data_IF_959919538354
#
_entry.id   IF_959919538354
#
_cell.length_a   1.000
_cell.length_b   1.000
_cell.length_c   1.000
_cell.angle_alpha   90.00
_cell.angle_beta   90.00
_cell.angle_gamma   90.00
#
_symmetry.space_group_name_H-M   'P 1'
#
loop_
_entity.id
_entity.type
_entity.pdbx_description
1 polymer ?
#
# COMPACT_ATOMS: atom_id res chain seq x y z
N UNK A 1 11.00 13.59 6.27
CA UNK A 1 10.80 12.45 6.73
C UNK A 1 9.41 12.25 6.76
N UNK A 2 8.50 10.98 7.06
CA UNK A 2 7.10 10.60 7.49
C UNK A 2 6.99 9.40 8.17
N UNK A 3 6.65 9.56 9.47
CA UNK A 3 6.08 8.66 10.16
C UNK A 3 5.22 8.28 9.74
N UNK A 4 4.73 6.72 9.45
CA UNK A 4 3.46 6.27 9.40
C UNK A 4 2.47 4.98 10.52
N UNK A 5 1.83 5.70 10.51
CA UNK A 5 0.98 4.69 11.68
C UNK A 5 0.04 3.73 10.91
N UNK A 6 0.12 2.64 10.73
CA UNK A 6 -0.59 1.28 10.40
C UNK A 6 -1.98 1.45 11.67
N UNK A 7 -2.90 1.72 10.62
CA UNK A 7 -4.90 1.81 11.71
C UNK A 7 -5.24 0.06 11.10
N UNK A 8 -5.33 -0.55 9.84
CA UNK A 8 -5.44 -1.51 9.36
C UNK A 8 -4.62 -1.90 7.85
N UNK A 9 -4.19 -3.31 8.51
CA UNK A 9 -3.39 -4.18 7.67
C UNK A 9 -4.73 -5.23 7.64
N UNK A 10 -4.10 -5.56 6.42
CA UNK A 10 -4.64 -7.27 5.46
C UNK A 10 -3.28 -7.63 4.47
N UNK A 11 -3.17 -9.36 4.42
CA UNK A 11 -2.09 -9.46 3.79
C UNK A 11 -2.89 -10.77 3.02
N UNK A 12 -2.04 -11.20 2.17
CA UNK A 12 -2.33 -12.59 1.48
C UNK A 12 -1.70 -13.62 1.45
N UNK A 13 -0.17 -13.59 2.19
CA UNK A 13 0.99 -14.45 2.54
C UNK A 13 0.62 -14.71 4.11
N UNK A 14 1.76 -15.96 4.31
CA UNK A 14 1.42 -16.32 5.87
C UNK A 14 3.09 -15.62 6.56
N UNK A 15 2.65 -15.61 7.95
CA UNK A 15 4.09 -14.94 8.45
C UNK A 15 5.21 -16.18 8.21
N UNK A 16 6.19 -15.64 8.62
CA UNK A 16 8.17 -15.96 8.14
C UNK A 16 8.48 -16.31 6.75
N UNK A 17 7.23 -15.46 5.60
CA UNK A 17 7.27 -15.79 4.65
C UNK A 17 7.76 -14.30 4.12
N UNK A 18 7.87 -13.72 2.82
CA UNK A 18 7.74 -12.02 2.04
C UNK A 18 6.27 -12.37 1.82
N UNK A 19 5.91 -11.12 2.19
CA UNK A 19 4.52 -11.16 1.81
C UNK A 19 4.01 -9.48 1.46
N UNK A 20 2.75 -9.32 0.63
CA UNK A 20 2.45 -8.16 0.47
C UNK A 20 0.96 -7.57 1.60
N UNK A 21 1.08 -6.54 1.81
CA UNK A 21 0.38 -6.06 3.31
C UNK A 21 -0.23 -5.32 2.13
N UNK A 22 -1.67 -4.92 2.38
CA UNK A 22 -2.60 -3.70 1.90
C UNK A 22 -2.81 -3.39 3.18
N UNK A 23 -2.47 -1.99 3.41
CA UNK A 23 -2.89 -1.34 4.60
C UNK A 23 -3.82 0.54 4.68
N UNK A 24 -4.62 0.80 5.58
CA UNK A 24 -4.80 1.42 5.78
C UNK A 24 -3.67 2.60 6.98
N UNK A 25 -3.74 4.14 6.57
CA UNK A 25 -2.49 4.40 7.50
C UNK A 25 -2.66 5.70 7.88
N UNK A 26 -1.87 6.60 8.96
CA UNK A 26 -1.61 7.82 9.16
C UNK A 26 -0.44 8.32 8.56
N UNK A 27 -0.01 9.38 8.04
CA UNK A 27 0.95 9.75 7.62
C UNK A 27 1.32 11.12 8.42
N UNK A 28 2.63 11.15 8.89
CA UNK A 28 2.55 12.07 9.97
C UNK A 28 4.32 12.36 9.43
N UNK A 29 3.79 13.73 8.74
CA UNK A 29 4.91 14.77 8.33
C UNK A 29 6.00 15.31 9.40
N UNK A 30 7.03 16.00 9.31
CA UNK A 30 7.74 16.39 10.06
C UNK A 30 7.23 17.99 10.01
N UNK A 31 6.28 18.64 9.75
CA UNK A 31 5.64 19.82 9.66
C UNK A 31 4.47 19.45 10.53
N UNK A 32 4.09 18.19 11.29
CA UNK A 32 3.04 17.79 11.77
C UNK A 32 1.59 17.86 11.44
N UNK A 33 1.77 18.00 9.83
CA UNK A 33 0.86 17.91 9.22
C UNK A 33 0.21 16.36 9.18
N UNK A 34 -0.90 15.65 8.62
CA UNK A 34 -1.45 14.24 8.96
C UNK A 34 -2.20 14.62 7.54
N UNK A 35 -1.82 13.28 7.04
CA UNK A 35 -2.69 12.72 5.82
C UNK A 35 -3.07 10.98 6.31
N UNK A 36 -4.44 10.53 5.45
CA UNK A 36 -4.48 9.50 5.78
C UNK A 36 -4.80 9.01 4.18
N UNK A 37 -4.47 7.74 4.55
CA UNK A 37 -4.21 6.86 2.99
C UNK A 37 -3.73 5.70 2.63
N UNK A 38 -4.40 4.83 1.86
CA UNK A 38 -3.99 3.47 1.90
C UNK A 38 -2.37 3.22 1.12
N UNK A 39 -2.07 2.05 1.41
CA UNK A 39 -0.65 1.73 0.55
C UNK A 39 -0.63 0.27 0.49
N UNK A 40 0.32 -0.35 -1.23
CA UNK A 40 0.78 -1.72 -0.87
C UNK A 40 2.49 -1.56 -0.62
N UNK A 41 2.79 -2.43 0.56
CA UNK A 41 3.97 -2.31 1.40
C UNK A 41 4.55 -4.19 1.17
N UNK A 42 5.50 -4.24 1.37
CA UNK A 42 6.27 -5.73 1.51
C UNK A 42 6.75 -5.80 2.98
N UNK A 43 6.06 -6.74 3.57
CA UNK A 43 6.69 -7.32 4.85
C UNK A 43 8.22 -8.45 4.55
N UNK A 44 8.87 -8.50 5.24
CA UNK A 44 9.66 -9.70 5.15
C UNK A 44 9.73 -10.83 5.88
N UNK A 45 10.17 -11.98 6.09
CA UNK A 45 10.17 -13.12 6.67
C UNK A 45 9.99 -12.94 7.81
N UNK A 46 11.10 -11.48 8.49
CA UNK A 46 11.29 -11.01 10.29
C UNK A 46 10.38 -10.17 10.69
N UNK A 47 9.59 -10.43 9.75
CA UNK A 47 7.84 -9.31 10.05
C UNK A 47 8.88 -7.65 10.13
N UNK A 48 9.66 -7.46 9.79
CA UNK A 48 10.18 -6.04 9.18
C UNK A 48 9.56 -5.80 7.88
N UNK A 49 9.33 -4.13 7.99
CA UNK A 49 8.40 -3.32 6.93
C UNK A 49 9.59 -2.91 5.68
N UNK A 50 9.41 -3.36 4.51
CA UNK A 50 10.24 -3.42 3.53
C UNK A 50 9.87 -1.78 2.77
N UNK A 51 9.96 -0.42 3.38
CA UNK A 51 9.87 0.76 3.05
C UNK A 51 10.12 1.20 1.55
N UNK A 52 11.57 0.91 1.34
CA UNK A 52 12.04 0.66 0.08
C UNK A 52 11.35 0.47 -1.46
N UNK A 53 10.57 -0.84 -0.71
CA UNK A 53 9.93 -1.31 -1.66
C UNK A 53 7.91 -1.04 -1.40
N UNK A 54 8.01 0.16 -0.37
CA UNK A 54 6.58 0.64 -0.65
C UNK A 54 6.37 1.41 -1.42
N UNK A 55 5.06 1.69 -1.72
CA UNK A 55 4.81 2.38 -3.12
C UNK A 55 4.00 3.68 -2.35
N UNK A 56 3.64 4.52 -3.61
CA UNK A 56 3.37 5.99 -3.25
C UNK A 56 1.55 5.67 -2.41
N UNK A 57 1.07 6.78 -1.47
CA UNK A 57 0.17 6.67 -0.90
C UNK A 57 -0.72 7.11 -1.71
N UNK A 58 -2.38 6.23 -1.57
CA UNK A 58 -3.26 5.94 -2.48
C UNK A 58 -4.22 6.96 -1.48
N UNK A 59 -4.42 8.22 -1.80
CA UNK A 59 -5.34 9.25 -0.94
C UNK A 59 -6.81 8.34 -0.67
N UNK A 60 -7.69 8.43 -1.77
CA UNK A 60 -9.12 7.29 -1.03
C UNK A 60 -8.89 6.16 -1.82
N UNK A 61 -10.22 5.48 -1.68
CA UNK A 61 -10.32 3.86 -2.20
C UNK A 61 -10.69 4.40 -3.68
N UNK A 62 -11.78 5.64 -3.92
CA UNK A 62 -12.21 5.84 -5.24
C UNK A 62 -11.11 6.06 -6.20
N UNK A 63 -9.50 6.78 -5.71
CA UNK A 63 -8.62 6.45 -6.91
C UNK A 63 -8.07 5.39 -7.06
N UNK A 64 -7.89 4.42 -5.84
CA UNK A 64 -7.66 3.01 -6.32
C UNK A 64 -8.73 2.36 -7.04
N UNK A 65 -9.91 2.36 -7.02
CA UNK A 65 -10.82 2.12 -7.99
C UNK A 65 -11.08 2.34 -9.26
N UNK A 66 -10.83 3.86 -8.95
CA UNK A 66 -10.84 4.46 -10.79
C UNK A 66 -9.35 3.86 -11.30
N UNK A 67 -8.33 3.73 -10.88
CA UNK A 67 -7.07 3.51 -11.59
C UNK A 67 -7.14 1.80 -12.17
N UNK A 68 -7.11 1.27 -11.14
CA UNK A 68 -7.42 -0.36 -11.72
C UNK A 68 -8.94 -0.68 -13.00
N UNK A 69 -10.13 -0.19 -12.76
CA UNK A 69 -10.91 0.68 -13.65
C UNK A 69 -10.20 1.06 -15.28
N UNK A 70 -9.37 1.85 -15.20
CA UNK A 70 -8.55 2.70 -16.18
C UNK A 70 -7.59 1.66 -16.92
N UNK A 71 -6.60 1.00 -16.32
CA UNK A 71 -5.86 -0.41 -16.33
C UNK A 71 -6.73 -1.44 -16.94
N UNK A 72 -8.17 -1.63 -16.31
CA UNK A 72 -9.03 -2.79 -17.51
C UNK A 72 -9.53 -2.18 -18.66
N UNK A 73 -9.99 -0.80 -18.64
CA UNK A 73 -10.28 0.01 -20.43
C UNK A 73 -9.17 -0.20 -21.36
N UNK A 74 -7.82 0.10 -20.30
CA UNK A 74 -6.80 0.13 -21.39
C UNK A 74 -6.13 -1.64 -21.57
N UNK A 75 -6.91 -2.48 -21.47
CA UNK A 75 -6.87 -3.91 -21.83
C UNK A 75 -5.98 -4.72 -21.35
N UNK A 76 -4.88 -4.51 -20.37
CA UNK A 76 -4.11 -4.85 -19.92
C UNK A 76 -4.33 -5.88 -18.60
N UNK A 77 -5.02 -5.26 -17.91
CA UNK A 77 -5.30 -5.34 -16.54
C UNK A 77 -5.56 -7.20 -16.15
N UNK A 78 -5.79 -7.56 -17.48
CA UNK A 78 -6.17 -9.17 -17.36
C UNK A 78 -5.55 -9.98 -18.24
N UNK A 79 -4.31 -9.29 -19.23
CA UNK A 79 -4.04 -9.79 -20.33
C UNK A 79 -2.23 -9.91 -19.82
N UNK A 80 -1.88 -9.55 -19.02
CA UNK A 80 -0.21 -9.48 -18.67
C UNK A 80 0.11 -10.33 -17.49
N UNK A 81 0.90 -11.27 -17.94
CA UNK A 81 1.05 -11.93 -16.46
C UNK A 81 2.98 -12.46 -17.13
#
# INVERSE_FOLDING_TARGET
MANVKIIREVTNGSPGNWRLCFQWCEYIYDNGSTEKGYRFIWRRDDDTLQAARGQARIPSFRDMQELIFLAAQDGWLASIE
#
